data_IF_789044947655
#
_entry.id   IF_789044947655
#
_cell.length_a   1.000
_cell.length_b   1.000
_cell.length_c   1.000
_cell.angle_alpha   90.00
_cell.angle_beta   90.00
_cell.angle_gamma   90.00
#
_symmetry.space_group_name_H-M   'P 1'
#
loop_
_entity.id
_entity.type
_entity.pdbx_description
1 polymer ?
#
# COMPACT_ATOMS: atom_id res chain seq x y z
N UNK A 1 -4.07 -24.51 34.01
CA UNK A 1 -4.25 -24.62 32.58
C UNK A 1 -4.58 -22.80 32.39
N UNK A 2 -3.71 -22.06 31.72
CA UNK A 2 -3.49 -21.32 30.86
C UNK A 2 -4.54 -19.68 32.02
N UNK A 3 -4.44 -19.06 32.28
CA UNK A 3 -4.48 -17.59 32.70
C UNK A 3 -3.23 -16.26 31.70
N UNK A 4 -3.21 -17.44 30.16
CA UNK A 4 -2.43 -16.18 29.53
C UNK A 4 -3.33 -15.73 28.33
N UNK A 5 -4.31 -15.80 28.07
CA UNK A 5 -4.86 -15.51 27.12
C UNK A 5 -5.84 -14.24 26.99
N UNK A 6 -5.38 -13.44 28.25
CA UNK A 6 -6.30 -12.27 28.52
C UNK A 6 -5.33 -11.14 28.11
N UNK A 7 -4.01 -10.91 27.70
CA UNK A 7 -3.61 -10.22 27.25
C UNK A 7 -2.85 -9.47 25.81
N UNK A 8 -3.37 -10.15 24.74
CA UNK A 8 -3.30 -9.75 23.54
C UNK A 8 -3.92 -8.55 22.75
N UNK A 9 -4.84 -7.57 24.00
CA UNK A 9 -6.14 -7.05 23.24
C UNK A 9 -5.80 -5.18 23.47
N UNK A 10 -4.95 -4.81 23.99
CA UNK A 10 -4.54 -2.99 24.43
C UNK A 10 -3.18 -2.97 24.16
N UNK A 11 -2.33 -3.31 23.58
CA UNK A 11 -1.13 -2.70 23.25
C UNK A 11 -0.61 -3.14 21.80
N UNK A 12 -1.17 -3.42 20.71
CA UNK A 12 -0.73 -2.87 19.90
C UNK A 12 -0.57 -1.49 19.27
N UNK A 13 1.18 -1.72 19.10
CA UNK A 13 1.58 0.11 18.49
C UNK A 13 0.78 0.22 17.40
N UNK A 14 -0.16 -0.54 16.39
CA UNK A 14 -0.21 -0.67 15.24
C UNK A 14 -1.87 0.00 15.31
N UNK A 15 -2.10 1.05 14.85
CA UNK A 15 -3.36 1.96 14.13
C UNK A 15 -3.28 1.35 12.90
N UNK A 16 -3.65 0.58 12.36
CA UNK A 16 -3.76 0.00 11.61
C UNK A 16 -4.03 0.51 10.20
N UNK A 17 -4.95 1.35 9.82
CA UNK A 17 -5.35 2.13 8.80
C UNK A 17 -4.24 3.40 9.12
N UNK A 18 -3.62 3.90 9.98
CA UNK A 18 -2.90 4.99 9.74
C UNK A 18 -1.48 4.20 9.22
N UNK A 19 -0.92 3.03 9.67
CA UNK A 19 0.15 2.43 8.99
C UNK A 19 -0.08 2.04 7.72
N UNK A 20 -1.12 1.51 7.31
CA UNK A 20 -1.44 1.29 5.92
C UNK A 20 -0.89 2.99 4.77
N UNK A 21 -2.00 4.24 5.11
CA UNK A 21 -1.54 4.86 4.83
C UNK A 21 -0.05 5.38 4.43
N UNK A 22 0.51 5.21 5.99
CA UNK A 22 2.47 5.13 5.74
C UNK A 22 2.59 4.74 4.62
N UNK A 23 2.74 3.45 4.61
CA UNK A 23 2.86 2.56 3.79
C UNK A 23 2.51 3.30 1.94
N UNK A 24 1.33 3.57 2.40
CA UNK A 24 0.65 3.90 0.72
C UNK A 24 1.85 5.01 0.38
N UNK A 25 1.94 6.16 1.23
CA UNK A 25 2.80 7.24 1.31
C UNK A 25 4.01 7.39 0.80
N UNK A 26 4.50 5.96 1.25
CA UNK A 26 5.77 5.34 0.45
C UNK A 26 5.85 5.06 -0.81
N UNK A 27 5.19 4.37 -1.24
CA UNK A 27 5.07 4.51 -2.93
C UNK A 27 4.97 5.78 -3.68
N UNK A 28 6.10 5.58 -4.62
CA UNK A 28 6.01 6.67 -5.64
C UNK A 28 5.14 6.55 -7.10
N UNK A 29 5.18 7.66 -7.89
CA UNK A 29 4.26 7.61 -8.48
C UNK A 29 3.77 6.53 -9.34
N UNK A 30 5.17 5.30 -10.04
CA UNK A 30 5.59 4.33 -10.56
C UNK A 30 4.39 3.67 -10.16
N UNK A 31 5.07 3.37 -8.96
CA UNK A 31 4.38 2.16 -7.72
C UNK A 31 2.64 2.38 -8.16
N UNK A 32 2.25 3.66 -7.73
CA UNK A 32 0.95 4.05 -7.36
C UNK A 32 0.02 3.48 -9.08
N UNK A 33 0.80 4.08 -10.42
CA UNK A 33 0.11 3.38 -11.88
C UNK A 33 0.30 1.76 -11.79
N UNK A 34 1.56 1.24 -11.64
CA UNK A 34 1.76 -0.17 -11.58
C UNK A 34 0.51 -1.15 -10.81
N UNK A 35 0.33 -0.18 -9.69
CA UNK A 35 -1.34 -0.92 -8.64
C UNK A 35 -2.13 -0.88 -9.32
N UNK A 36 -2.94 0.72 -9.90
CA UNK A 36 -4.43 0.63 -10.42
C UNK A 36 -3.98 0.10 -11.44
N UNK A 37 -3.12 -0.72 -12.27
CA UNK A 37 -3.21 -1.63 -13.42
C UNK A 37 -3.90 -2.87 -13.06
N UNK A 38 -2.75 -3.34 -12.27
CA UNK A 38 -2.59 -4.44 -11.21
C UNK A 38 -4.36 -5.29 -10.69
N UNK A 39 -4.85 -3.94 -9.95
CA UNK A 39 -6.16 -4.08 -8.89
C UNK A 39 -7.08 -3.30 -10.19
N UNK A 40 -7.12 -3.35 -11.58
CA UNK A 40 -8.03 -2.63 -12.29
C UNK A 40 -9.63 -3.01 -12.47
N UNK A 41 -9.47 -4.28 -12.39
CA UNK A 41 -11.33 -4.57 -11.39
C UNK A 41 -11.69 -4.52 -10.51
N UNK A 42 -10.88 -4.07 -9.54
CA UNK A 42 -11.56 -3.43 -7.75
C UNK A 42 -11.46 -2.01 -8.29
N UNK A 43 -10.38 -1.09 -9.08
CA UNK A 43 -10.74 0.27 -9.84
C UNK A 43 -12.25 0.65 -10.55
N UNK A 44 -12.60 -0.96 -11.39
CA UNK A 44 -13.79 -1.07 -11.88
C UNK A 44 -14.86 -1.19 -10.75
N UNK A 45 -14.93 -2.07 -9.98
CA UNK A 45 -16.48 -1.17 -9.02
C UNK A 45 -16.61 -0.50 -8.24
N UNK A 46 -15.24 0.19 -8.26
CA UNK A 46 -15.67 1.39 -7.56
C UNK A 46 -16.48 2.80 -8.63
N UNK A 47 -16.64 2.38 -9.99
CA UNK A 47 -16.79 3.21 -10.70
C UNK A 47 -18.32 2.47 -10.89
N UNK A 48 -18.92 1.53 -10.33
CA UNK A 48 -20.27 0.97 -10.40
C UNK A 48 -21.16 1.12 -9.34
N UNK A 49 -20.22 1.35 -8.14
CA UNK A 49 -20.53 1.76 -6.85
C UNK A 49 -20.62 3.22 -6.89
N UNK A 50 -20.39 3.96 -8.05
CA UNK A 50 -20.46 5.47 -8.10
C UNK A 50 -19.64 6.40 -7.68
N UNK A 51 -18.75 6.17 -7.03
CA UNK A 51 -17.00 6.30 -6.16
C UNK A 51 -16.25 6.78 -7.05
N UNK A 52 -16.21 6.17 -8.46
CA UNK A 52 -15.37 6.45 -9.54
C UNK A 52 -16.50 7.35 -11.09
N UNK A 53 -15.79 8.24 -11.65
CA UNK A 53 -16.46 8.13 -12.59
C UNK A 53 -15.56 7.03 -13.87
N UNK A 54 -16.12 7.00 -14.44
CA UNK A 54 -15.60 6.08 -16.15
C UNK A 54 -14.93 7.03 -16.74
N UNK A 55 -14.39 8.66 -16.62
CA UNK A 55 -13.42 9.23 -17.35
C UNK A 55 -12.31 9.15 -16.23
N UNK A 56 -12.47 9.21 -14.83
CA UNK A 56 -11.11 9.18 -13.47
C UNK A 56 -10.73 7.76 -13.77
N UNK A 57 -11.86 6.82 -14.37
CA UNK A 57 -11.05 5.18 -14.32
C UNK A 57 -10.53 5.22 -15.65
N UNK A 58 -10.61 5.66 -16.79
CA UNK A 58 -9.51 5.58 -18.17
C UNK A 58 -8.27 6.71 -17.48
N UNK A 59 -8.16 7.86 -17.07
CA UNK A 59 -7.32 8.57 -16.63
C UNK A 59 -6.55 7.56 -15.79
N UNK A 60 -6.92 6.98 -14.78
CA UNK A 60 -5.80 6.36 -13.84
C UNK A 60 -4.89 5.03 -14.84
N UNK A 61 -6.08 4.55 -15.48
CA UNK A 61 -5.52 3.46 -16.60
C UNK A 61 -4.42 3.82 -17.25
N UNK A 62 -4.63 4.92 -17.84
CA UNK A 62 -3.58 5.66 -18.23
C UNK A 62 -2.22 6.10 -18.44
N UNK A 63 -2.17 5.83 -16.39
CA UNK A 63 -0.91 6.11 -15.61
C UNK A 63 -0.71 7.63 -15.22
N UNK A 64 -1.90 7.92 -15.05
CA UNK A 64 -2.05 8.93 -13.87
C UNK A 64 -2.10 8.38 -12.96
N UNK A 65 -1.18 8.58 -11.52
CA UNK A 65 -1.16 8.30 -10.38
C UNK A 65 -2.13 8.40 -9.59
N UNK A 66 -2.59 7.67 -9.08
CA UNK A 66 -3.94 7.80 -7.85
C UNK A 66 -3.65 8.39 -6.63
N UNK A 67 -4.52 9.15 -5.95
CA UNK A 67 -4.40 9.68 -4.67
C UNK A 67 -4.36 8.48 -4.07
N UNK A 68 -3.49 8.73 -2.37
CA UNK A 68 -3.29 7.60 -1.64
C UNK A 68 -4.53 6.97 -0.71
N UNK A 69 -5.74 7.90 -0.87
CA UNK A 69 -7.20 7.46 -0.21
C UNK A 69 -7.61 6.62 -1.83
N UNK A 70 -7.23 7.07 -2.61
CA UNK A 70 -7.81 6.21 -3.87
C UNK A 70 -7.35 4.67 -3.79
N UNK A 71 -5.76 4.56 -3.36
CA UNK A 71 -4.97 2.99 -3.10
C UNK A 71 -5.92 2.64 -1.65
N UNK A 72 -6.36 3.53 -1.10
CA UNK A 72 -6.51 3.13 0.11
C UNK A 72 -8.13 2.23 0.04
N UNK A 73 -9.23 3.24 -0.85
CA UNK A 73 -10.24 2.24 -1.34
C UNK A 73 -10.17 0.91 -1.88
N UNK A 74 -9.12 0.68 -2.76
CA UNK A 74 -8.92 -0.64 -3.40
C UNK A 74 -8.50 -1.59 -2.59
N UNK A 75 -7.66 -1.02 -1.08
CA UNK A 75 -7.52 -2.02 -0.60
C UNK A 75 -8.21 -2.70 0.18
N UNK A 76 -9.46 -1.94 0.62
CA UNK A 76 -10.55 -1.92 1.73
C UNK A 76 -11.49 -3.36 0.47
N UNK A 77 -11.46 -2.84 -0.43
CA UNK A 77 -12.32 -4.04 -1.57
C UNK A 77 -11.44 -5.67 -1.76
N UNK A 78 -10.39 -5.28 -1.43
CA UNK A 78 -9.27 -6.06 -2.21
C UNK A 78 -8.08 -6.85 -0.78
N UNK A 79 -7.94 -7.69 -0.08
CA UNK A 79 -6.77 -7.74 0.64
C UNK A 79 -5.93 -7.79 0.36
N UNK A 80 -5.78 -8.62 -1.05
CA UNK A 80 -4.71 -8.98 -1.90
C UNK A 80 -3.65 -7.73 -2.27
N UNK A 81 -4.41 -6.27 -2.70
CA UNK A 81 -4.14 -5.17 -2.81
C UNK A 81 -3.66 -4.92 -1.69
N UNK A 82 -3.40 -5.33 -0.35
CA UNK A 82 -3.04 -4.81 0.84
C UNK A 82 -1.76 -5.57 0.96
N UNK A 83 -1.61 -6.94 0.25
CA UNK A 83 -0.27 -7.55 0.82
C UNK A 83 0.76 -7.37 -0.50
N UNK A 84 -0.02 -6.84 -1.72
CA UNK A 84 1.06 -6.01 -2.94
C UNK A 84 1.47 -4.89 -2.51
N UNK A 85 0.63 -3.87 -1.36
CA UNK A 85 1.62 -3.28 -0.76
C UNK A 85 2.68 -3.37 0.35
N UNK A 86 2.75 -4.03 1.05
CA UNK A 86 3.51 -4.09 1.83
C UNK A 86 4.65 -4.78 1.46
N UNK A 87 4.22 -5.90 0.37
CA UNK A 87 5.56 -6.61 -0.50
C UNK A 87 6.40 -5.21 -1.53
N UNK A 88 5.81 -5.12 -1.94
CA UNK A 88 6.34 -3.26 -2.58
C UNK A 88 7.46 -2.41 -1.10
N UNK A 89 6.93 -1.89 -0.54
CA UNK A 89 7.30 -1.30 0.34
C UNK A 89 8.71 -1.94 1.34
N UNK A 90 8.31 -3.76 1.34
CA UNK A 90 9.50 -4.22 1.65
C UNK A 90 10.81 -4.43 0.81
N UNK A 91 10.61 -4.82 -0.77
CA UNK A 91 11.39 -4.43 -0.82
C UNK A 91 12.09 -3.14 -1.35
N UNK A 92 11.61 -2.03 -1.80
CA UNK A 92 12.22 -0.72 -1.20
C UNK A 92 13.05 -0.44 -0.01
N UNK A 93 12.60 -1.01 1.23
CA UNK A 93 13.68 -1.07 2.11
C UNK A 93 14.40 -2.04 2.23
N UNK A 94 14.62 -2.74 1.81
CA UNK A 94 15.55 -3.99 1.53
C UNK A 94 16.45 -2.79 0.84
N UNK A 95 16.41 -2.64 -0.45
CA UNK A 95 17.25 -2.20 -1.46
C UNK A 95 17.77 -0.78 -0.15
N UNK A 96 16.95 0.04 0.35
CA UNK A 96 17.53 0.99 0.91
C UNK A 96 18.70 0.55 2.08
N UNK A 97 18.35 -0.31 3.22
CA UNK A 97 19.29 -1.05 3.45
C UNK A 97 20.39 -1.51 3.15
N UNK A 98 20.63 -2.10 1.91
CA UNK A 98 22.14 -2.62 1.40
C UNK A 98 22.71 -1.58 0.64
N UNK A 99 22.01 -0.17 0.14
CA UNK A 99 22.64 1.19 -0.15
C UNK A 99 23.43 1.69 1.14
N UNK A 100 22.33 2.43 2.40
CA UNK A 100 23.42 2.51 3.26
C UNK A 100 24.58 1.38 3.94
N UNK A 101 24.35 0.20 3.78
CA UNK A 101 25.46 -0.74 4.18
C UNK A 101 26.89 -0.56 3.23
N UNK A 102 26.42 0.01 2.30
CA UNK A 102 27.79 0.29 1.26
C UNK A 102 28.41 1.33 1.48
N UNK A 103 27.45 2.84 1.69
CA UNK A 103 28.07 3.42 2.50
C UNK A 103 28.91 3.59 3.30
N UNK A 104 28.20 3.04 4.03
CA UNK A 104 28.89 3.01 5.82
C UNK A 104 30.40 2.32 5.55
N UNK A 105 30.49 0.81 4.63
CA UNK A 105 31.67 0.58 4.39
C UNK A 105 33.05 1.06 3.48
N UNK A 106 32.37 1.98 3.13
CA UNK A 106 33.08 3.18 2.43
C UNK A 106 34.05 4.03 2.64
N UNK A 107 33.44 4.59 3.60
CA UNK A 107 33.29 5.54 5.28
C UNK A 107 34.40 5.17 5.99
N UNK A 108 34.90 3.60 6.25
CA UNK A 108 35.73 3.15 7.24
C UNK A 108 37.08 2.66 6.15
#
# INVERSE_FOLDING_TARGET
MSLVMAQKKKNSPVEGEKDLLFLISLLDREDKVEFIKTFSVDLWSLVEEGKLTRTGYNKLLNGIAPSDDRVLQIVEIDEEAKEWIIERVKEKASKALEIIQRMEAEEE
#
